data_IF_115439849677
#
_entry.id   IF_115439849677
#
_cell.length_a   1.000
_cell.length_b   1.000
_cell.length_c   1.000
_cell.angle_alpha   90.00
_cell.angle_beta   90.00
_cell.angle_gamma   90.00
#
_symmetry.space_group_name_H-M   'P 1'
#
loop_
_entity.id
_entity.type
_entity.pdbx_description
1 polymer ?
#
# COMPACT_ATOMS: atom_id res chain seq x y z
N UNK A 1 -70.01 68.57 8.45
CA UNK A 1 -69.05 69.15 7.45
C UNK A 1 -67.97 68.11 8.24
N UNK A 2 -66.85 68.32 6.46
CA UNK A 2 -66.88 68.58 4.95
C UNK A 2 -65.72 67.27 4.31
N UNK A 3 -66.25 67.11 3.03
CA UNK A 3 -65.18 66.60 2.00
C UNK A 3 -64.32 65.87 2.57
N UNK A 4 -63.91 64.35 1.37
CA UNK A 4 -64.22 64.64 0.27
C UNK A 4 -63.01 63.47 -0.84
N UNK A 5 -63.93 62.74 -1.49
CA UNK A 5 -63.26 61.41 -2.59
C UNK A 5 -61.77 62.29 -3.05
N UNK A 6 -60.90 61.30 -3.74
CA UNK A 6 -60.92 60.91 -4.98
C UNK A 6 -59.38 60.72 -5.66
N UNK A 7 -59.27 59.83 -6.09
CA UNK A 7 -58.17 59.40 -6.98
C UNK A 7 -57.00 59.71 -7.29
N UNK A 8 -56.13 58.75 -7.15
CA UNK A 8 -55.25 58.60 -8.52
C UNK A 8 -54.72 57.46 -8.38
N UNK A 9 -54.68 56.32 -9.30
CA UNK A 9 -53.17 55.48 -9.58
C UNK A 9 -52.98 55.17 -10.79
N UNK A 10 -52.05 55.70 -10.93
CA UNK A 10 -50.91 55.93 -12.15
C UNK A 10 -49.65 55.24 -12.22
N UNK A 11 -48.98 54.31 -12.50
CA UNK A 11 -47.62 54.59 -13.10
C UNK A 11 -46.96 54.11 -12.52
N UNK A 12 -46.63 52.27 -12.28
CA UNK A 12 -45.15 51.84 -12.77
C UNK A 12 -44.04 52.63 -12.08
N UNK A 13 -43.53 51.11 -11.35
CA UNK A 13 -41.89 50.91 -11.39
C UNK A 13 -41.34 51.60 -10.01
N UNK A 14 -41.08 50.59 -9.58
CA UNK A 14 -39.66 50.19 -8.31
C UNK A 14 -40.08 48.72 -7.75
N UNK A 15 -39.20 47.48 -8.24
CA UNK A 15 -37.92 47.12 -8.12
C UNK A 15 -38.41 47.08 -6.40
N UNK A 16 -38.54 45.63 -5.63
CA UNK A 16 -37.87 45.11 -4.56
C UNK A 16 -38.57 43.73 -4.10
N UNK A 17 -37.86 42.51 -3.83
CA UNK A 17 -38.11 41.80 -2.90
C UNK A 17 -39.23 40.97 -3.07
N UNK A 18 -38.91 39.80 -3.23
CA UNK A 18 -39.64 38.53 -2.33
C UNK A 18 -38.73 37.13 -3.14
N UNK A 19 -37.62 36.71 -2.46
CA UNK A 19 -37.65 35.77 -1.84
C UNK A 19 -37.82 34.03 -1.82
N UNK A 20 -36.75 33.68 -2.65
CA UNK A 20 -36.54 32.34 -2.83
C UNK A 20 -35.06 31.82 -2.35
N UNK A 21 -34.51 31.99 -1.36
CA UNK A 21 -33.44 31.67 -1.02
C UNK A 21 -33.57 29.63 -1.16
N UNK A 22 -33.04 29.03 -2.11
CA UNK A 22 -33.37 27.72 -1.88
C UNK A 22 -31.76 27.87 -1.33
N UNK A 23 -32.08 27.36 -0.08
CA UNK A 23 -30.54 27.19 0.49
C UNK A 23 -30.35 25.10 0.78
N UNK A 24 -29.57 24.88 -0.67
CA UNK A 24 -29.77 23.66 -0.58
C UNK A 24 -28.38 23.34 0.77
N UNK A 25 -28.98 22.89 2.23
CA UNK A 25 -28.31 21.98 2.79
C UNK A 25 -27.36 21.32 3.08
N UNK A 26 -25.84 21.63 2.32
CA UNK A 26 -25.01 20.32 2.33
C UNK A 26 -24.86 20.11 3.89
N UNK A 27 -25.16 18.74 3.64
CA UNK A 27 -24.96 17.31 4.82
C UNK A 27 -23.98 17.16 5.15
N UNK A 28 -23.17 17.98 6.28
CA UNK A 28 -21.92 18.08 6.27
C UNK A 28 -21.94 16.54 7.72
N UNK A 29 -21.94 15.11 6.58
CA UNK A 29 -21.60 13.97 7.43
C UNK A 29 -20.22 14.04 7.93
N UNK A 30 -20.41 14.48 10.16
CA UNK A 30 -19.26 14.60 10.44
C UNK A 30 -18.38 12.76 9.90
N UNK A 31 -17.28 13.11 9.40
CA UNK A 31 -16.72 11.61 9.41
C UNK A 31 -16.17 11.52 10.86
N UNK A 32 -17.24 10.25 11.47
CA UNK A 32 -16.85 9.25 12.36
C UNK A 32 -14.66 9.20 11.85
N UNK A 33 -14.05 10.22 12.95
CA UNK A 33 -12.60 9.42 12.37
C UNK A 33 -12.47 8.02 13.48
N UNK A 34 -12.19 6.97 12.75
CA UNK A 34 -12.69 5.62 13.14
C UNK A 34 -11.17 5.80 13.95
N UNK A 35 -11.05 5.20 15.43
CA UNK A 35 -9.74 5.31 16.57
C UNK A 35 -9.14 4.42 15.39
N UNK A 36 -7.75 4.73 15.43
CA UNK A 36 -6.69 4.55 14.15
C UNK A 36 -6.75 3.00 15.08
N UNK A 37 -6.69 1.95 14.20
CA UNK A 37 -5.68 0.53 14.61
C UNK A 37 -4.45 0.31 14.30
N UNK A 38 -3.86 -0.12 15.20
CA UNK A 38 -2.64 -0.79 15.13
C UNK A 38 -2.52 -2.41 15.33
N UNK A 39 -1.44 -2.74 13.97
CA UNK A 39 -1.14 -4.14 14.39
C UNK A 39 0.19 -4.08 15.50
N UNK A 40 0.16 -5.50 16.39
CA UNK A 40 0.56 -5.60 17.69
C UNK A 40 1.73 -6.88 17.34
N UNK A 41 2.67 -7.39 17.50
CA UNK A 41 2.97 -8.80 17.82
C UNK A 41 2.58 -9.25 19.00
N UNK A 42 2.08 -10.69 18.99
CA UNK A 42 1.30 -11.52 19.75
C UNK A 42 2.57 -12.03 20.70
N UNK A 43 3.62 -12.04 19.77
CA UNK A 43 5.44 -12.96 20.59
C UNK A 43 6.14 -12.08 20.00
N UNK A 44 7.24 -12.31 20.22
CA UNK A 44 8.81 -11.95 19.56
C UNK A 44 8.63 -12.26 18.31
N UNK A 45 9.50 -11.68 17.13
CA UNK A 45 9.55 -11.94 15.80
C UNK A 45 10.82 -11.39 15.48
N UNK A 46 11.68 -12.37 14.94
CA UNK A 46 13.15 -11.97 14.84
C UNK A 46 13.20 -11.63 13.52
N UNK A 47 14.40 -10.66 13.18
CA UNK A 47 14.97 -10.57 12.08
C UNK A 47 15.01 -11.88 11.16
N UNK A 48 14.36 -11.47 9.69
CA UNK A 48 14.17 -12.84 8.71
C UNK A 48 12.92 -13.30 8.57
N UNK A 49 12.52 -13.65 10.03
CA UNK A 49 11.09 -14.61 9.99
C UNK A 49 9.63 -13.77 9.14
N UNK A 50 9.04 -14.85 8.75
CA UNK A 50 7.92 -14.28 8.43
C UNK A 50 6.80 -13.87 9.08
N UNK A 51 5.78 -13.11 8.67
CA UNK A 51 4.76 -12.73 9.76
C UNK A 51 3.94 -13.24 9.39
N UNK A 52 2.87 -13.97 10.26
CA UNK A 52 1.97 -15.25 10.21
C UNK A 52 0.67 -14.24 10.77
N UNK A 53 -0.70 -13.92 10.31
CA UNK A 53 -1.36 -13.28 10.64
C UNK A 53 -1.92 -13.81 11.99
N UNK A 54 -1.28 -15.25 12.94
CA UNK A 54 -1.70 -15.64 13.65
C UNK A 54 -0.71 -14.76 14.76
N UNK A 55 0.58 -14.29 14.47
CA UNK A 55 1.54 -13.94 15.33
C UNK A 55 1.12 -12.32 15.46
N UNK A 56 -0.17 -11.72 15.14
CA UNK A 56 -0.28 -10.27 14.75
C UNK A 56 -1.47 -10.13 15.30
N UNK A 57 -2.29 -9.08 16.36
CA UNK A 57 -3.41 -8.48 16.81
C UNK A 57 -4.08 -7.34 16.45
N UNK A 58 -4.60 -6.79 15.51
CA UNK A 58 -5.43 -5.03 15.51
C UNK A 58 -5.49 -5.25 17.22
N UNK A 59 -5.21 -3.64 17.45
CA UNK A 59 -5.36 -3.43 18.42
C UNK A 59 -5.95 -1.60 18.40
N UNK A 60 -6.92 -1.43 19.27
CA UNK A 60 -7.02 0.28 19.07
C UNK A 60 -5.98 0.73 19.76
N UNK A 61 -5.58 2.53 19.23
CA UNK A 61 -4.33 3.17 19.28
C UNK A 61 -5.34 4.15 20.03
N UNK A 62 -5.37 4.24 21.82
CA UNK A 62 -5.87 5.54 22.27
C UNK A 62 -5.15 6.20 22.09
N UNK A 63 -3.32 6.62 21.84
CA UNK A 63 -2.57 7.51 22.10
C UNK A 63 -2.44 8.42 20.81
N UNK A 64 -3.30 9.71 20.71
CA UNK A 64 -3.18 10.57 19.39
C UNK A 64 -1.96 10.91 19.12
N UNK A 65 -0.82 10.94 19.51
CA UNK A 65 0.39 11.23 19.00
C UNK A 65 1.21 10.61 18.67
N UNK A 66 1.06 8.90 18.62
CA UNK A 66 1.71 7.82 17.91
C UNK A 66 2.57 8.31 16.83
N UNK A 67 3.57 8.08 16.19
CA UNK A 67 4.12 8.16 14.82
C UNK A 67 3.78 7.33 14.09
N UNK A 68 3.06 8.13 12.62
CA UNK A 68 2.45 7.22 11.46
C UNK A 68 3.49 6.96 11.00
N UNK A 69 3.06 5.32 10.62
CA UNK A 69 3.88 4.82 9.38
C UNK A 69 3.54 3.32 10.18
N UNK A 70 2.73 2.81 11.10
CA UNK A 70 2.98 1.43 11.39
C UNK A 70 1.57 0.56 10.53
N UNK A 71 1.56 -0.62 10.59
CA UNK A 71 0.79 -1.33 10.05
C UNK A 71 -0.42 -1.33 10.22
N UNK A 72 -1.69 -0.91 10.10
CA UNK A 72 -2.98 -0.74 10.50
C UNK A 72 -3.73 -2.09 9.94
N UNK A 73 -4.06 -2.84 8.72
CA UNK A 73 -4.31 -3.67 8.52
C UNK A 73 -3.25 -4.82 7.88
N UNK A 74 -4.15 -6.46 8.65
CA UNK A 74 -3.39 -7.72 8.42
C UNK A 74 -2.81 -7.91 6.87
N UNK A 75 -3.82 -7.52 6.10
CA UNK A 75 -2.77 -7.60 4.81
C UNK A 75 -2.08 -6.85 4.16
N UNK A 76 -1.68 -5.83 5.42
CA UNK A 76 -0.28 -5.26 5.03
C UNK A 76 0.97 -5.88 5.68
N UNK A 77 0.99 -7.12 6.75
CA UNK A 77 2.16 -7.68 7.32
C UNK A 77 1.91 -9.30 6.70
N UNK A 78 1.28 -9.46 6.49
CA UNK A 78 0.74 -10.98 5.90
C UNK A 78 1.69 -11.26 4.84
N UNK A 79 2.84 -12.35 5.15
CA UNK A 79 3.39 -12.72 4.18
C UNK A 79 4.74 -11.94 4.25
N UNK A 80 4.74 -10.70 4.85
CA UNK A 80 6.06 -10.16 4.66
C UNK A 80 7.27 -10.76 6.01
N UNK A 81 8.45 -10.05 5.43
CA UNK A 81 9.48 -10.32 6.63
C UNK A 81 10.09 -9.43 7.36
N UNK A 82 10.47 -9.58 8.51
CA UNK A 82 10.22 -8.45 9.67
C UNK A 82 12.13 -8.36 9.11
N UNK A 83 13.02 -6.61 9.32
CA UNK A 83 14.21 -6.15 8.99
C UNK A 83 14.75 -6.44 10.65
N UNK A 84 13.58 -6.03 11.75
CA UNK A 84 14.40 -5.99 12.73
C UNK A 84 13.33 -6.55 13.74
N UNK A 85 14.31 -7.26 15.28
CA UNK A 85 13.43 -7.49 16.47
C UNK A 85 11.50 -6.81 16.65
N UNK A 86 11.02 -7.48 16.62
CA UNK A 86 9.59 -7.00 16.95
C UNK A 86 9.31 -7.66 18.00
N UNK A 87 8.58 -6.97 18.88
CA UNK A 87 8.80 -7.28 20.33
C UNK A 87 6.87 -7.23 20.95
N UNK A 88 6.31 -8.39 21.29
CA UNK A 88 5.40 -8.07 21.62
C UNK A 88 4.40 -7.07 22.32
N UNK A 89 3.20 -6.13 22.29
CA UNK A 89 2.74 -5.36 21.99
C UNK A 89 3.26 -4.09 21.79
N UNK A 90 3.69 -4.26 20.94
CA UNK A 90 4.43 -3.02 20.67
C UNK A 90 4.20 -2.75 19.05
N UNK A 91 4.00 -2.00 17.55
CA UNK A 91 3.57 -1.14 16.99
C UNK A 91 3.88 -1.85 15.94
N UNK A 92 3.96 -2.21 14.26
CA UNK A 92 4.61 -2.81 13.75
C UNK A 92 5.09 -1.67 12.62
N UNK A 93 6.22 -1.05 12.76
CA UNK A 93 6.40 -0.20 11.42
C UNK A 93 6.50 -0.19 10.11
N UNK A 94 5.50 -0.15 9.51
CA UNK A 94 5.78 -0.81 8.12
C UNK A 94 7.56 -0.33 7.37
N UNK A 95 8.21 0.32 7.48
CA UNK A 95 9.31 0.40 7.43
C UNK A 95 10.49 -0.77 7.79
N UNK A 96 9.81 -1.34 8.82
CA UNK A 96 10.94 -2.29 9.14
C UNK A 96 10.05 -3.75 8.47
N UNK A 97 9.29 -3.86 7.80
CA UNK A 97 8.62 -4.97 6.81
C UNK A 97 9.41 -4.96 5.44
N UNK A 98 10.35 -6.07 4.48
CA UNK A 98 10.05 -6.07 3.37
C UNK A 98 9.63 -7.49 2.48
N UNK A 99 9.89 -7.58 1.32
CA UNK A 99 8.68 -8.51 1.07
C UNK A 99 9.77 -9.43 0.72
N UNK A 100 9.28 -10.98 0.74
CA UNK A 100 9.80 -12.31 0.80
C UNK A 100 10.40 -12.19 -0.54
N UNK A 101 11.60 -12.39 -0.05
CA UNK A 101 12.88 -13.01 -1.47
C UNK A 101 12.56 -14.12 -2.00
N UNK A 102 11.98 -14.01 -3.06
CA UNK A 102 11.55 -15.50 -3.87
C UNK A 102 13.06 -16.15 -4.67
N UNK A 103 13.92 -15.65 -4.44
CA UNK A 103 15.65 -16.22 -4.67
C UNK A 103 16.50 -15.74 -3.63
N UNK A 104 17.31 -16.25 -3.18
CA UNK A 104 18.23 -16.53 -1.98
C UNK A 104 19.85 -16.79 -3.17
N UNK A 105 20.49 -15.40 -2.41
CA UNK A 105 21.74 -15.96 -2.83
C UNK A 105 22.35 -16.93 -2.34
N UNK A 106 23.00 -17.65 -3.53
CA UNK A 106 23.59 -18.98 -3.04
C UNK A 106 22.79 -20.29 -3.27
N UNK A 107 21.34 -20.00 -3.21
CA UNK A 107 20.60 -20.97 -4.05
C UNK A 107 20.37 -21.42 -5.46
N UNK A 108 20.02 -22.90 -5.69
CA UNK A 108 19.69 -23.18 -6.94
C UNK A 108 18.61 -22.94 -7.62
N UNK A 109 18.97 -22.17 -9.00
CA UNK A 109 17.69 -21.81 -9.78
C UNK A 109 17.71 -21.99 -11.22
N UNK A 110 16.14 -21.72 -11.58
CA UNK A 110 16.18 -21.90 -13.28
C UNK A 110 16.48 -20.33 -13.82
N UNK A 111 17.14 -20.37 -14.67
CA UNK A 111 17.41 -19.04 -15.85
C UNK A 111 16.67 -19.74 -16.68
N UNK A 112 15.80 -18.89 -17.33
CA UNK A 112 15.03 -18.96 -18.49
C UNK A 112 15.57 -17.47 -19.31
N UNK A 113 15.82 -18.36 -20.69
CA UNK A 113 16.81 -16.85 -21.97
C UNK A 113 15.47 -17.55 -22.97
N UNK A 114 14.47 -16.26 -23.28
CA UNK A 114 14.00 -16.56 -24.20
C UNK A 114 14.64 -15.50 -25.70
N UNK A 115 15.04 -15.87 -26.61
CA UNK A 115 14.93 -15.41 -28.00
C UNK A 115 13.96 -16.08 -29.15
N UNK A 116 13.34 -14.58 -29.21
CA UNK A 116 12.30 -14.91 -30.35
C UNK A 116 11.07 -15.88 -30.17
N UNK A 117 11.20 -17.46 -30.64
CA UNK A 117 10.13 -18.50 -30.61
C UNK A 117 11.03 -19.83 -29.80
N UNK A 118 12.53 -19.44 -28.99
CA UNK A 118 13.41 -20.35 -28.49
C UNK A 118 13.62 -20.18 -27.44
N UNK A 119 13.30 -20.89 -26.44
CA UNK A 119 13.31 -20.70 -24.86
C UNK A 119 14.63 -21.63 -24.52
N UNK A 120 15.65 -21.43 -24.01
CA UNK A 120 16.60 -21.89 -23.04
C UNK A 120 16.94 -22.04 -22.25
N UNK A 121 16.44 -22.93 -21.23
CA UNK A 121 16.82 -22.97 -19.72
C UNK A 121 18.13 -23.76 -19.29
N UNK A 122 18.38 -23.27 -18.22
CA UNK A 122 20.10 -22.95 -17.67
C UNK A 122 19.74 -23.42 -15.85
N UNK A 123 20.51 -23.87 -15.28
CA UNK A 123 20.78 -23.67 -13.56
C UNK A 123 21.71 -22.47 -13.53
N UNK A 124 21.26 -21.94 -12.57
CA UNK A 124 21.84 -21.20 -12.18
C UNK A 124 22.22 -21.05 -10.35
N UNK A 125 22.98 -19.49 -10.14
CA UNK A 125 23.38 -19.40 -8.56
C UNK A 125 23.31 -18.13 -8.90
N UNK A 126 21.83 -17.61 -7.87
CA UNK A 126 21.87 -15.83 -7.40
C UNK A 126 23.13 -15.75 -6.86
N UNK A 127 23.87 -14.15 -7.11
CA UNK A 127 24.80 -13.46 -6.11
C UNK A 127 23.90 -12.54 -5.31
N UNK A 128 22.58 -12.28 -5.63
CA UNK A 128 22.09 -11.41 -4.97
C UNK A 128 20.79 -12.00 -4.32
N UNK A 129 20.21 -11.66 -3.11
CA UNK A 129 18.90 -12.05 -2.67
C UNK A 129 18.07 -10.89 -3.58
N UNK A 130 16.36 -11.52 -4.21
CA UNK A 130 15.45 -11.18 -5.05
C UNK A 130 14.42 -11.33 -4.68
N UNK A 131 13.41 -10.56 -5.36
CA UNK A 131 12.29 -10.33 -4.82
C UNK A 131 11.61 -10.34 -6.26
N UNK A 132 10.05 -10.92 -6.45
CA UNK A 132 9.41 -11.09 -7.63
C UNK A 132 9.83 -9.60 -8.55
N UNK A 133 10.28 -9.58 -9.70
CA UNK A 133 10.28 -8.49 -10.54
C UNK A 133 11.80 -7.67 -10.27
N UNK A 134 12.58 -7.82 -9.38
CA UNK A 134 13.66 -7.14 -8.95
C UNK A 134 14.66 -7.75 -10.00
N UNK A 135 15.77 -7.14 -10.22
CA UNK A 135 16.61 -7.71 -11.19
C UNK A 135 18.07 -7.95 -10.72
N UNK A 136 18.37 -9.17 -10.37
CA UNK A 136 19.06 -9.96 -10.00
C UNK A 136 20.66 -10.64 -10.90
N UNK A 137 21.48 -10.72 -10.31
CA UNK A 137 22.56 -11.15 -10.56
C UNK A 137 22.58 -12.53 -10.56
N UNK A 138 23.29 -13.51 -11.42
CA UNK A 138 23.21 -15.06 -10.92
C UNK A 138 24.30 -15.37 -12.43
N UNK A 139 25.42 -16.35 -11.55
CA UNK A 139 26.12 -17.03 -12.09
C UNK A 139 25.55 -18.61 -12.96
N UNK A 140 25.83 -18.64 -14.02
CA UNK A 140 25.33 -19.73 -14.78
C UNK A 140 26.28 -20.92 -14.04
N UNK A 141 26.07 -22.27 -13.81
CA UNK A 141 26.49 -23.22 -13.22
C UNK A 141 27.42 -23.84 -14.13
N UNK A 142 26.89 -23.99 -15.67
CA UNK A 142 27.54 -24.65 -16.30
C UNK A 142 28.30 -24.26 -17.28
N UNK A 143 28.15 -22.64 -17.31
CA UNK A 143 29.20 -22.02 -17.85
C UNK A 143 30.15 -20.83 -17.35
N UNK A 144 30.03 -20.35 -15.69
CA UNK A 144 30.22 -20.02 -14.97
C UNK A 144 30.19 -18.36 -15.72
N UNK A 145 29.37 -17.97 -16.50
CA UNK A 145 28.91 -16.93 -16.99
C UNK A 145 27.95 -15.70 -16.02
N UNK A 146 28.10 -14.83 -15.65
CA UNK A 146 27.73 -13.75 -14.72
C UNK A 146 26.44 -13.15 -15.67
N UNK A 147 25.18 -13.02 -15.85
CA UNK A 147 24.01 -12.98 -16.30
C UNK A 147 22.94 -12.20 -15.23
N UNK A 148 22.41 -10.91 -15.89
CA UNK A 148 21.40 -10.04 -14.85
C UNK A 148 20.12 -10.46 -15.75
N UNK A 149 19.12 -10.99 -15.01
CA UNK A 149 17.97 -11.75 -15.28
C UNK A 149 16.93 -11.12 -13.91
N UNK A 150 15.49 -11.19 -14.20
CA UNK A 150 14.25 -10.52 -13.59
C UNK A 150 13.59 -11.81 -12.92
N UNK A 151 13.64 -11.58 -11.67
CA UNK A 151 13.03 -12.35 -11.17
C UNK A 151 11.30 -12.85 -11.47
N UNK A 152 10.90 -14.03 -11.63
CA UNK A 152 9.55 -14.06 -12.32
C UNK A 152 8.87 -14.80 -10.84
N UNK A 153 7.40 -15.23 -10.80
CA UNK A 153 6.94 -15.47 -9.76
C UNK A 153 6.68 -16.67 -9.80
N UNK A 154 7.71 -18.00 -10.61
CA UNK A 154 7.69 -19.26 -10.49
C UNK A 154 8.89 -19.70 -9.87
N UNK A 155 9.87 -18.25 -9.08
CA UNK A 155 11.17 -18.51 -8.61
C UNK A 155 11.50 -18.49 -10.01
N UNK A 156 11.51 -18.87 -11.30
CA UNK A 156 12.99 -18.99 -12.18
C UNK A 156 13.74 -17.26 -12.38
N UNK A 157 14.56 -17.21 -13.04
CA UNK A 157 15.08 -15.60 -13.07
C UNK A 157 14.94 -15.84 -14.98
N UNK A 158 14.45 -14.89 -15.42
CA UNK A 158 14.36 -14.28 -16.71
C UNK A 158 15.24 -13.67 -17.44
N UNK A 159 16.10 -14.17 -18.28
CA UNK A 159 17.30 -13.48 -18.53
C UNK A 159 17.01 -12.88 -20.08
N UNK A 160 17.41 -11.84 -20.26
CA UNK A 160 16.70 -10.67 -21.22
C UNK A 160 18.32 -10.56 -22.19
N UNK A 161 17.73 -10.92 -23.54
CA UNK A 161 19.22 -10.39 -24.42
C UNK A 161 19.65 -8.92 -24.56
N UNK A 162 20.97 -8.83 -24.17
CA UNK A 162 21.25 -7.42 -25.03
C UNK A 162 21.16 -7.26 -26.30
#
# INVERSE_FOLDING_TARGET
MRFGRKHSSSRTALVRICLASAFSLGVLTPALAQAPMALVPTRTIYPGETITPEQVKPVEVTNPNISSGYASDISEVEGMISKQTLLPGRTIPVAALREPSLVVRGTSVKLVFTIGNMTLMASGTPMTDGSLGEIVRVRNIDSGVIVNGTVMKDGTIQVMAK
#
